data_IF_460846545578
#
_entry.id   IF_460846545578
#
_cell.length_a   1.000
_cell.length_b   1.000
_cell.length_c   1.000
_cell.angle_alpha   90.00
_cell.angle_beta   90.00
_cell.angle_gamma   90.00
#
_symmetry.space_group_name_H-M   'P 1'
#
loop_
_entity.id
_entity.type
_entity.pdbx_description
1 polymer ?
#
# COMPACT_ATOMS: atom_id res chain seq x y z
N UNK A 1 -3.27 -12.34 3.52
CA UNK A 1 -3.21 -11.79 2.35
C UNK A 1 -1.46 -11.98 1.35
N UNK A 2 -1.48 -12.74 0.70
CA UNK A 2 -0.26 -12.35 -0.09
C UNK A 2 -0.16 -11.74 -1.69
N UNK A 3 0.77 -11.03 -1.63
CA UNK A 3 0.68 -10.52 -2.78
C UNK A 3 2.58 -10.06 -3.56
N UNK A 4 2.96 -9.60 -4.75
CA UNK A 4 4.12 -8.79 -5.12
C UNK A 4 3.93 -7.37 -4.64
N UNK A 5 5.66 -7.51 -3.60
CA UNK A 5 5.82 -5.68 -3.65
C UNK A 5 7.12 -5.97 -4.44
N UNK A 6 7.36 -4.66 -4.97
CA UNK A 6 8.60 -4.65 -5.84
C UNK A 6 9.50 -5.59 -5.77
N UNK A 7 9.09 -6.84 -6.53
CA UNK A 7 9.29 -7.85 -7.09
C UNK A 7 9.55 -9.13 -6.00
N UNK A 8 9.47 -8.89 -4.40
CA UNK A 8 9.08 -9.21 -3.48
C UNK A 8 7.73 -10.03 -3.58
N UNK A 9 7.67 -11.04 -2.83
CA UNK A 9 6.52 -11.64 -2.35
C UNK A 9 6.50 -11.47 -0.77
N UNK A 10 5.47 -10.91 -0.31
CA UNK A 10 5.02 -10.20 1.35
C UNK A 10 3.80 -10.76 1.41
N UNK A 11 3.35 -11.23 2.45
CA UNK A 11 2.11 -11.86 3.21
C UNK A 11 1.83 -11.01 4.23
N UNK A 12 0.89 -10.73 4.54
CA UNK A 12 0.29 -9.11 5.54
C UNK A 12 -0.92 -9.59 5.75
N UNK A 13 -1.11 -9.17 7.45
CA UNK A 13 -2.54 -9.27 7.98
C UNK A 13 -3.22 -7.74 7.71
N UNK A 14 -4.16 -7.54 6.61
CA UNK A 14 -4.97 -6.72 6.21
C UNK A 14 -6.69 -7.47 6.57
N UNK A 15 -7.79 -6.37 6.87
CA UNK A 15 -8.79 -6.90 6.54
C UNK A 15 -9.38 -6.19 5.41
N UNK A 16 -10.58 -6.85 5.59
CA UNK A 16 -10.76 -6.26 3.26
C UNK A 16 -11.15 -5.09 3.15
N UNK A 17 -11.98 -4.25 4.54
CA UNK A 17 -12.01 -2.61 4.50
C UNK A 17 -10.81 -1.79 4.63
N UNK A 18 -9.54 -2.34 5.21
CA UNK A 18 -8.51 -1.93 5.11
C UNK A 18 -7.88 -1.37 3.82
N UNK A 19 -7.51 0.06 4.23
CA UNK A 19 -7.16 0.80 2.87
C UNK A 19 -5.37 -0.08 2.66
N UNK A 20 -5.27 0.09 0.96
CA UNK A 20 -4.53 -0.26 1.08
C UNK A 20 -2.88 0.42 1.19
N UNK A 21 -3.11 1.39 1.10
CA UNK A 21 -1.58 2.86 1.89
C UNK A 21 -1.51 2.51 3.40
N UNK A 22 -2.44 1.78 4.03
CA UNK A 22 -1.94 1.40 5.14
C UNK A 22 -1.49 -0.26 5.61
N UNK A 23 -1.86 -0.95 4.57
CA UNK A 23 -1.81 -2.47 4.09
C UNK A 23 -0.03 -2.12 3.80
N UNK A 24 -0.08 -1.66 3.04
CA UNK A 24 1.45 -0.84 2.78
C UNK A 24 2.49 -0.65 3.38
N UNK A 25 1.95 0.62 3.97
CA UNK A 25 3.20 1.30 5.15
C UNK A 25 3.13 0.48 6.20
N UNK A 26 2.12 0.15 7.59
CA UNK A 26 2.27 -0.69 8.18
C UNK A 26 2.95 -2.13 8.42
N UNK A 27 2.12 -3.06 7.45
CA UNK A 27 2.77 -4.15 7.61
C UNK A 27 4.03 -4.61 6.46
N UNK A 28 4.42 -3.73 5.79
CA UNK A 28 5.55 -4.30 5.05
C UNK A 28 6.79 -3.39 5.09
N UNK A 29 6.42 -1.81 6.29
CA UNK A 29 7.54 -1.34 6.69
C UNK A 29 8.06 -0.08 5.42
N UNK A 30 7.29 -0.29 4.79
CA UNK A 30 7.68 0.66 3.23
C UNK A 30 7.12 1.98 3.69
N UNK A 31 7.98 2.88 3.42
CA UNK A 31 8.11 4.68 3.56
C UNK A 31 7.64 5.45 2.21
N UNK A 32 8.18 4.29 1.24
CA UNK A 32 8.21 5.54 -0.46
C UNK A 32 6.52 5.40 -0.25
N UNK A 33 5.74 4.83 -0.26
CA UNK A 33 4.21 5.04 -0.38
C UNK A 33 3.66 6.47 0.47
N UNK A 34 3.90 7.58 -0.01
CA UNK A 34 3.11 8.74 1.24
C UNK A 34 1.71 8.69 1.78
N UNK A 35 1.20 9.43 2.77
CA UNK A 35 -0.03 9.81 3.43
C UNK A 35 0.23 11.21 3.23
N UNK A 36 -0.54 11.64 1.74
CA UNK A 36 -1.03 13.29 1.92
C UNK A 36 -1.87 13.60 1.84
N UNK A 37 -3.45 13.69 1.28
CA UNK A 37 -4.48 15.01 1.30
C UNK A 37 -5.37 13.74 2.22
N UNK A 38 -5.43 12.39 1.75
CA UNK A 38 -6.43 11.49 2.36
C UNK A 38 -7.74 11.41 1.75
N UNK A 39 -7.60 11.98 0.87
CA UNK A 39 -9.09 11.76 0.13
C UNK A 39 -8.82 12.06 -1.67
N UNK A 40 -7.40 11.57 -1.93
CA UNK A 40 -7.11 11.13 -3.47
C UNK A 40 -6.85 12.39 -4.85
N UNK A 41 -6.58 13.58 -3.68
CA UNK A 41 -6.86 15.02 -4.63
C UNK A 41 -4.86 15.12 -5.14
N UNK A 42 -4.08 14.77 -4.44
CA UNK A 42 -2.60 15.32 -4.24
C UNK A 42 -1.54 13.71 -5.27
N UNK A 43 -2.45 12.60 -5.09
CA UNK A 43 -1.38 11.77 -6.08
C UNK A 43 0.00 11.46 -5.32
N UNK A 44 -0.08 11.56 -3.64
CA UNK A 44 1.22 11.01 -3.05
C UNK A 44 1.19 9.62 -2.88
N UNK A 45 0.13 9.39 -2.58
CA UNK A 45 -0.29 7.97 -2.53
C UNK A 45 -0.22 6.65 -3.54
N UNK A 46 0.23 7.08 -5.00
CA UNK A 46 0.27 6.55 -5.78
C UNK A 46 0.92 5.31 -6.02
N UNK A 47 0.34 4.20 -6.77
CA UNK A 47 0.73 3.23 -6.74
C UNK A 47 0.57 2.21 -8.11
N UNK A 48 1.44 1.04 -8.58
CA UNK A 48 0.96 0.39 -9.69
C UNK A 48 0.50 -1.00 -9.12
N UNK A 49 -0.79 -1.02 -9.95
CA UNK A 49 -1.40 -2.47 -9.53
C UNK A 49 -1.49 -3.27 -11.01
N UNK A 50 -1.17 -4.34 -10.83
CA UNK A 50 -1.50 -5.24 -11.91
C UNK A 50 -0.99 -4.75 -13.30
N UNK A 51 -0.21 -3.09 -13.75
CA UNK A 51 0.46 -2.35 -14.45
C UNK A 51 0.59 -1.24 -13.86
#
# INVERSE_FOLDING_TARGET
MTFILNGKVRTIHATPDMPLLWALRQETGTSSVKFGCGWGLCGACTVHLDG
#
